data_IF_339525927412
#
_entry.id   IF_339525927412
#
_cell.length_a   1.000
_cell.length_b   1.000
_cell.length_c   1.000
_cell.angle_alpha   90.00
_cell.angle_beta   90.00
_cell.angle_gamma   90.00
#
_symmetry.space_group_name_H-M   'P 1'
#
loop_
_entity.id
_entity.type
_entity.pdbx_description
1 polymer ?
#
# COMPACT_ATOMS: atom_id res chain seq x y z
N UNK A 1 -4.35 6.95 -40.05
CA UNK A 1 -4.91 6.14 -38.39
C UNK A 1 -3.96 5.03 -38.25
N UNK A 2 -2.92 4.84 -38.82
CA UNK A 2 -1.99 4.02 -39.12
C UNK A 2 -0.96 3.32 -38.09
N UNK A 3 -1.04 4.51 -36.77
CA UNK A 3 0.26 4.18 -35.60
C UNK A 3 -0.24 3.67 -34.03
N UNK A 4 -1.68 3.47 -33.91
CA UNK A 4 -2.13 2.88 -32.74
C UNK A 4 -1.46 1.43 -32.45
N UNK A 5 -1.00 0.67 -33.29
CA UNK A 5 -0.10 -0.96 -33.31
C UNK A 5 0.91 -0.79 -33.83
N UNK A 6 1.75 0.14 -33.10
CA UNK A 6 3.32 0.21 -33.20
C UNK A 6 4.45 -0.83 -33.13
N UNK A 7 3.24 -1.38 -31.96
CA UNK A 7 4.05 -2.52 -31.34
C UNK A 7 3.91 -3.99 -32.32
N UNK A 8 3.11 -3.77 -33.20
CA UNK A 8 2.72 -5.03 -34.09
C UNK A 8 4.16 -5.32 -35.40
N UNK A 9 4.97 -4.01 -35.23
CA UNK A 9 6.36 -4.20 -35.90
C UNK A 9 7.37 -4.76 -35.04
N UNK A 10 7.49 -4.99 -33.92
CA UNK A 10 8.10 -5.87 -32.95
C UNK A 10 8.47 -7.04 -33.47
N UNK A 11 10.17 -7.34 -32.91
CA UNK A 11 10.39 -8.57 -33.10
C UNK A 11 9.24 -10.06 -31.79
N UNK A 12 9.14 -10.93 -32.32
CA UNK A 12 7.93 -11.54 -31.74
C UNK A 12 8.16 -12.09 -29.77
N UNK A 13 9.34 -11.71 -29.53
CA UNK A 13 9.21 -12.15 -27.99
C UNK A 13 9.24 -10.54 -27.18
N UNK A 14 9.57 -9.48 -27.56
CA UNK A 14 9.20 -7.93 -27.47
C UNK A 14 7.71 -8.06 -27.67
N UNK A 15 6.93 -8.25 -28.79
CA UNK A 15 5.61 -8.32 -28.22
C UNK A 15 5.08 -9.67 -27.98
N UNK A 16 4.62 -10.93 -27.16
CA UNK A 16 4.28 -11.21 -26.30
C UNK A 16 5.26 -10.83 -24.99
N UNK A 17 5.96 -10.46 -24.53
CA UNK A 17 6.37 -9.28 -23.22
C UNK A 17 5.20 -8.17 -22.91
N UNK A 18 4.99 -7.24 -24.29
CA UNK A 18 4.12 -6.39 -24.34
C UNK A 18 2.87 -6.95 -24.05
N UNK A 19 2.10 -7.41 -24.71
CA UNK A 19 1.01 -8.39 -24.60
C UNK A 19 0.53 -8.46 -23.36
N UNK A 20 1.76 -9.65 -22.44
CA UNK A 20 1.55 -10.14 -21.21
C UNK A 20 1.54 -8.80 -20.27
N UNK A 21 2.42 -8.18 -20.44
CA UNK A 21 2.72 -6.54 -19.58
C UNK A 21 1.22 -5.63 -19.62
N UNK A 22 0.63 -5.82 -21.11
CA UNK A 22 -0.82 -5.30 -20.88
C UNK A 22 -1.68 -6.08 -20.44
N UNK A 23 -2.15 -6.79 -20.48
CA UNK A 23 -2.96 -8.07 -20.06
C UNK A 23 -3.00 -7.58 -18.53
N UNK A 24 -1.52 -7.53 -18.15
CA UNK A 24 -1.75 -7.39 -16.48
C UNK A 24 -1.67 -6.01 -16.24
N UNK A 25 -1.72 -5.01 -16.94
CA UNK A 25 -2.20 -3.46 -16.01
C UNK A 25 -3.18 -3.80 -16.55
N UNK A 26 -4.19 -4.23 -17.37
CA UNK A 26 -5.85 -4.10 -17.43
C UNK A 26 -6.42 -4.74 -16.04
N UNK A 27 -5.75 -5.95 -16.48
CA UNK A 27 -6.26 -6.76 -14.84
C UNK A 27 -6.29 -6.32 -13.69
N UNK A 28 -4.88 -5.59 -13.19
CA UNK A 28 -4.58 -4.42 -12.37
C UNK A 28 -5.30 -3.59 -12.10
N UNK A 29 -5.42 -2.89 -13.39
CA UNK A 29 -6.44 -1.46 -13.14
C UNK A 29 -8.01 -2.07 -12.88
N UNK A 30 -8.19 -2.93 -13.56
CA UNK A 30 -9.66 -3.66 -13.56
C UNK A 30 -9.95 -4.02 -11.75
N UNK A 31 -8.96 -4.67 -11.28
CA UNK A 31 -9.16 -4.95 -9.68
C UNK A 31 -8.74 -3.98 -9.08
N UNK A 32 -8.11 -2.10 -8.94
CA UNK A 32 -8.02 -1.68 -8.69
C UNK A 32 -9.77 -0.45 -8.89
N UNK A 33 -10.34 -0.62 -9.22
CA UNK A 33 -12.00 -0.04 -9.68
C UNK A 33 -12.52 -0.89 -8.99
N UNK A 34 -12.73 -2.10 -8.97
CA UNK A 34 -13.52 -3.00 -8.56
C UNK A 34 -13.62 -2.78 -6.85
N UNK A 35 -12.06 -2.38 -6.47
CA UNK A 35 -11.75 -2.39 -4.80
C UNK A 35 -11.94 -1.54 -4.19
N UNK A 36 -12.17 -0.30 -5.02
CA UNK A 36 -12.47 1.35 -4.70
C UNK A 36 -14.16 1.23 -4.53
N UNK A 37 -14.64 0.90 -6.00
CA UNK A 37 -15.84 0.91 -5.54
C UNK A 37 -16.52 -0.34 -4.63
N UNK A 38 -16.10 -1.35 -4.67
CA UNK A 38 -16.60 -2.67 -3.86
C UNK A 38 -16.22 -2.56 -2.38
N UNK A 39 -15.28 -1.74 -2.08
CA UNK A 39 -14.83 -1.50 -0.69
C UNK A 39 -15.55 -0.95 0.43
N UNK A 40 -17.15 -0.71 0.22
CA UNK A 40 -17.41 -0.12 1.23
C UNK A 40 -17.74 -0.84 1.95
N UNK A 41 -17.20 -0.15 3.62
CA UNK A 41 -17.26 -0.84 4.74
C UNK A 41 -16.36 -2.01 5.20
N UNK A 42 -14.86 -2.29 4.31
CA UNK A 42 -14.54 -3.34 5.07
C UNK A 42 -13.15 -3.00 5.50
N UNK A 43 -12.77 -1.95 5.19
CA UNK A 43 -11.27 -1.96 6.06
C UNK A 43 -11.28 -0.79 7.85
N UNK A 44 -11.26 0.06 7.61
CA UNK A 44 -12.17 0.47 8.67
C UNK A 44 -13.51 1.10 9.25
N UNK A 45 -13.60 -0.07 10.25
CA UNK A 45 -14.90 0.60 10.56
C UNK A 45 -14.83 1.64 11.77
N UNK A 46 -15.71 2.27 12.39
CA UNK A 46 -16.15 3.00 13.46
C UNK A 46 -16.60 2.32 14.45
N UNK A 47 -15.79 2.71 15.74
CA UNK A 47 -15.67 2.18 16.72
C UNK A 47 -16.36 3.82 17.71
N UNK A 48 -18.11 3.21 18.36
CA UNK A 48 -18.69 4.24 18.51
C UNK A 48 -18.66 4.09 20.24
N UNK A 49 -17.43 4.74 21.15
CA UNK A 49 -17.20 4.77 22.40
C UNK A 49 -18.31 5.68 23.01
N UNK A 50 -19.30 5.00 23.84
CA UNK A 50 -20.44 6.15 24.39
C UNK A 50 -20.07 5.61 25.82
N UNK A 51 -19.48 7.37 26.20
CA UNK A 51 -19.90 7.34 27.99
C UNK A 51 -20.93 8.37 28.59
N UNK A 52 -21.36 7.94 29.46
CA UNK A 52 -22.55 8.73 30.10
C UNK A 52 -21.77 9.23 31.34
N UNK A 53 -22.07 10.63 31.62
CA UNK A 53 -21.44 11.14 32.77
C UNK A 53 -22.63 12.09 33.34
N UNK A 54 -22.74 11.69 34.68
CA UNK A 54 -23.92 12.46 35.64
C UNK A 54 -23.00 13.56 36.48
N UNK A 55 -23.43 14.26 35.85
CA UNK A 55 -23.27 16.03 36.56
C UNK A 55 -24.85 16.40 37.79
N UNK A 56 -24.50 16.41 39.14
CA UNK A 56 -25.46 17.18 39.85
C UNK A 56 -25.62 18.62 39.16
N UNK A 57 -26.91 19.17 39.09
CA UNK A 57 -27.08 20.09 38.56
C UNK A 57 -28.08 20.59 39.99
N UNK A 58 -27.95 21.69 40.34
CA UNK A 58 -29.60 22.41 41.30
C UNK A 58 -30.44 23.21 40.03
N UNK A 59 -31.20 22.34 40.35
CA UNK A 59 -32.66 22.42 39.65
C UNK A 59 -33.66 23.19 40.57
N UNK A 60 -33.28 23.30 42.08
CA UNK A 60 -34.23 24.16 42.46
C UNK A 60 -34.00 25.03 43.72
N UNK A 61 -33.88 25.93 44.77
CA UNK A 61 -33.44 26.21 45.59
C UNK A 61 -34.61 26.69 46.90
N UNK A 62 -34.54 26.32 48.08
CA UNK A 62 -35.67 26.82 49.28
C UNK A 62 -35.09 26.58 50.18
N UNK A 63 -35.24 28.04 51.22
CA UNK A 63 -34.65 28.39 52.17
C UNK A 63 -35.37 28.56 53.29
N UNK A 64 -34.91 27.58 54.48
CA UNK A 64 -35.52 27.92 55.96
C UNK A 64 -34.15 28.25 56.77
N UNK A 65 -35.29 29.00 57.49
CA UNK A 65 -34.85 30.31 57.93
C UNK A 65 -33.67 31.05 57.43
N UNK A 66 -31.99 31.02 57.99
CA UNK A 66 -31.07 31.49 57.68
C UNK A 66 -30.32 30.82 56.39
N UNK A 67 -30.62 29.30 56.57
CA UNK A 67 -29.80 28.32 55.41
C UNK A 67 -30.87 28.83 54.21
N UNK A 68 -30.10 28.32 52.85
CA UNK A 68 -30.34 27.72 51.57
C UNK A 68 -29.79 26.85 51.39
N UNK A 69 -31.03 25.88 50.79
CA UNK A 69 -30.81 24.20 50.31
C UNK A 69 -30.69 23.91 48.90
N UNK A 70 -30.04 23.74 48.51
CA UNK A 70 -30.42 23.46 46.41
C UNK A 70 -30.98 21.95 46.62
N UNK A 71 -31.84 21.71 46.00
CA UNK A 71 -32.48 20.61 45.04
C UNK A 71 -32.11 20.09 44.07
N UNK A 72 -30.80 19.24 44.42
CA UNK A 72 -29.90 18.57 43.24
C UNK A 72 -31.35 17.67 42.52
N UNK A 73 -31.01 17.54 41.22
CA UNK A 73 -30.97 16.67 40.48
C UNK A 73 -29.72 16.16 39.01
N UNK A 74 -29.85 14.47 38.95
CA UNK A 74 -28.92 14.33 37.68
C UNK A 74 -28.96 14.62 36.93
N UNK A 75 -28.18 15.54 35.67
CA UNK A 75 -28.31 15.75 34.69
C UNK A 75 -27.26 14.39 33.92
N UNK A 76 -27.88 13.86 33.24
CA UNK A 76 -26.83 12.75 32.25
C UNK A 76 -26.67 13.53 30.95
N UNK A 77 -25.31 13.79 30.89
CA UNK A 77 -24.64 13.90 29.68
C UNK A 77 -24.04 12.66 29.01
N UNK A 78 -24.30 12.51 27.25
CA UNK A 78 -23.40 11.75 26.40
C UNK A 78 -22.62 11.80 25.97
N UNK A 79 -21.71 11.23 26.29
CA UNK A 79 -20.11 11.77 25.35
C UNK A 79 -20.05 10.52 24.16
N UNK A 80 -19.88 11.16 23.09
CA UNK A 80 -19.90 10.00 21.84
C UNK A 80 -18.03 10.16 21.19
N UNK A 81 -17.30 9.26 21.69
CA UNK A 81 -16.17 9.27 20.95
C UNK A 81 -16.29 8.04 19.66
N UNK A 82 -15.82 8.34 18.25
CA UNK A 82 -15.37 7.95 17.49
C UNK A 82 -13.81 7.42 17.06
N UNK A 83 -13.64 6.44 17.19
CA UNK A 83 -12.55 5.85 16.89
C UNK A 83 -12.47 5.01 15.49
N UNK A 84 -11.18 4.74 14.73
CA UNK A 84 -10.78 3.91 13.85
C UNK A 84 -10.52 2.15 14.70
N UNK A 85 -11.51 1.63 14.02
CA UNK A 85 -11.53 0.68 14.44
C UNK A 85 -9.88 -0.28 14.38
N UNK A 86 -9.39 -1.41 14.74
CA UNK A 86 -8.12 -2.05 14.71
C UNK A 86 -8.60 -2.27 12.95
N UNK A 87 -7.51 -2.18 12.55
CA UNK A 87 -7.48 -2.79 10.72
C UNK A 87 -7.34 -4.17 10.62
N UNK A 88 -8.47 -5.03 10.21
CA UNK A 88 -8.70 -6.68 10.00
C UNK A 88 -8.05 -7.55 8.84
N UNK A 89 -6.91 -6.65 8.77
CA UNK A 89 -6.35 -7.14 7.01
C UNK A 89 -6.04 -8.81 7.01
N UNK A 90 -6.87 -9.28 6.29
CA UNK A 90 -7.16 -11.20 6.01
C UNK A 90 -5.49 -11.31 5.07
N UNK A 91 -5.13 -12.14 5.93
CA UNK A 91 -3.51 -12.69 5.86
C UNK A 91 -2.79 -12.81 4.73
N UNK A 92 -4.05 -14.14 4.10
CA UNK A 92 -4.10 -14.59 2.29
C UNK A 92 -3.64 -13.46 1.68
N UNK A 93 -5.27 -12.68 1.95
CA UNK A 93 -4.79 -11.04 0.43
C UNK A 93 -3.66 -10.64 0.60
N UNK A 94 -3.38 -10.09 1.66
CA UNK A 94 -1.85 -9.60 2.18
C UNK A 94 -0.67 -9.88 1.09
N UNK A 95 -0.64 -11.21 1.33
CA UNK A 95 0.26 -12.09 0.35
C UNK A 95 0.64 -12.18 -0.92
N UNK A 96 -1.06 -12.34 -1.06
CA UNK A 96 -1.51 -11.87 -2.68
C UNK A 96 -1.18 -10.78 -3.26
N UNK A 97 -1.50 -9.96 -2.81
CA UNK A 97 -1.36 -8.50 -3.43
C UNK A 97 0.24 -8.19 -3.18
N UNK A 98 0.96 -8.54 -1.85
CA UNK A 98 2.68 -8.22 -2.04
C UNK A 98 3.45 -8.99 -3.22
N UNK A 99 3.10 -10.35 -3.07
CA UNK A 99 3.54 -11.23 -4.13
C UNK A 99 3.54 -10.75 -5.34
N UNK A 100 2.15 -10.01 -5.85
CA UNK A 100 1.73 -9.50 -7.16
C UNK A 100 2.44 -7.81 -7.41
N UNK A 101 2.50 -7.23 -6.23
CA UNK A 101 3.53 -5.93 -6.08
C UNK A 101 4.94 -6.63 -6.63
N UNK A 102 5.53 -7.22 -5.89
CA UNK A 102 6.82 -7.68 -6.19
C UNK A 102 7.22 -8.10 -7.47
N UNK A 103 6.28 -8.96 -8.13
CA UNK A 103 6.89 -9.61 -9.61
C UNK A 103 6.35 -8.30 -10.72
N UNK A 104 5.84 -7.33 -10.01
CA UNK A 104 5.82 -6.53 -11.16
C UNK A 104 7.17 -5.47 -10.96
N UNK A 105 7.46 -5.33 -9.85
CA UNK A 105 8.82 -4.53 -9.34
C UNK A 105 9.75 -5.28 -9.93
N UNK A 106 9.78 -6.47 -9.80
CA UNK A 106 10.88 -7.63 -10.94
C UNK A 106 11.20 -7.40 -12.40
N UNK A 107 10.05 -7.08 -13.30
CA UNK A 107 9.89 -6.70 -14.27
C UNK A 107 10.11 -5.19 -14.46
N UNK A 108 9.79 -4.48 -13.79
CA UNK A 108 10.29 -2.84 -13.93
C UNK A 108 11.93 -2.63 -13.25
N UNK A 109 12.21 -3.61 -12.67
CA UNK A 109 13.36 -3.55 -12.27
C UNK A 109 14.72 -4.11 -13.14
N UNK A 110 14.14 -5.10 -14.26
CA UNK A 110 15.10 -5.90 -15.28
C UNK A 110 14.52 -4.96 -16.28
N UNK A 111 13.14 -3.92 -16.58
CA UNK A 111 13.50 -2.98 -17.58
C UNK A 111 14.07 -1.59 -17.54
N UNK A 112 14.27 -1.24 -15.92
CA UNK A 112 14.99 0.45 -15.48
C UNK A 112 16.69 -0.80 -15.91
N UNK A 113 16.77 -1.53 -15.74
CA UNK A 113 18.54 -2.17 -15.51
C UNK A 113 19.18 -1.95 -17.26
N UNK A 114 18.25 -2.17 -18.06
CA UNK A 114 18.56 -2.15 -19.66
C UNK A 114 18.79 -0.62 -20.16
N UNK A 115 18.04 0.58 -19.51
CA UNK A 115 17.84 1.93 -19.93
C UNK A 115 19.18 2.76 -19.95
N UNK A 116 19.22 2.66 -20.88
CA UNK A 116 20.76 3.85 -20.70
C UNK A 116 20.58 5.08 -20.91
N UNK A 117 21.86 5.85 -20.30
CA UNK A 117 22.16 7.31 -20.31
C UNK A 117 21.23 7.53 -19.08
N UNK A 118 20.60 9.24 -18.89
CA UNK A 118 20.34 10.24 -18.06
C UNK A 118 19.06 9.31 -17.98
N UNK A 119 18.09 8.73 -18.69
CA UNK A 119 17.00 7.95 -18.35
C UNK A 119 16.41 7.12 -17.16
N UNK A 120 18.26 6.55 -16.91
CA UNK A 120 18.21 5.36 -15.97
C UNK A 120 18.07 6.00 -14.52
N UNK A 121 18.60 7.08 -14.50
CA UNK A 121 18.38 7.65 -13.03
C UNK A 121 16.95 8.54 -12.89
N UNK A 122 16.67 8.80 -13.64
CA UNK A 122 15.10 9.42 -13.79
C UNK A 122 13.96 8.33 -13.16
N UNK A 123 14.11 6.69 -13.85
CA UNK A 123 13.48 5.49 -13.98
C UNK A 123 13.84 4.93 -12.40
N UNK A 124 15.05 4.86 -12.11
CA UNK A 124 15.34 4.68 -10.62
C UNK A 124 14.75 6.05 -9.10
N UNK A 125 14.91 7.01 -10.02
CA UNK A 125 14.29 7.94 -8.53
C UNK A 125 12.44 7.74 -8.57
N UNK A 126 12.16 7.49 -9.87
CA UNK A 126 10.52 7.08 -10.03
C UNK A 126 10.56 5.71 -9.49
N UNK A 127 11.03 5.08 -9.46
CA UNK A 127 10.56 3.72 -8.79
C UNK A 127 11.28 3.97 -7.12
N UNK A 128 12.16 4.74 -6.76
CA UNK A 128 12.06 5.47 -5.02
C UNK A 128 10.98 5.92 -4.66
N UNK A 129 10.33 7.04 -5.86
CA UNK A 129 8.92 7.62 -5.40
C UNK A 129 7.88 6.41 -5.18
N UNK A 130 7.97 5.15 -6.20
CA UNK A 130 6.73 4.33 -5.78
C UNK A 130 6.42 3.36 -5.08
N UNK A 131 8.08 3.04 -4.59
CA UNK A 131 8.43 2.60 -3.10
C UNK A 131 7.50 2.88 -2.02
N UNK A 132 7.92 4.71 -1.83
CA UNK A 132 7.10 5.63 -1.03
C UNK A 132 5.93 5.25 -1.35
N UNK A 133 5.06 4.95 -2.35
CA UNK A 133 3.69 5.12 -1.93
C UNK A 133 3.06 3.87 -2.28
N UNK A 134 3.98 3.08 -2.13
CA UNK A 134 3.35 1.31 -1.82
C UNK A 134 2.62 1.86 -0.44
N UNK A 135 3.84 2.37 0.66
CA UNK A 135 3.18 2.29 2.09
C UNK A 135 2.72 0.94 2.49
N UNK A 136 3.86 -0.42 2.41
CA UNK A 136 4.07 -1.72 2.27
C UNK A 136 3.95 -1.75 3.73
N UNK A 137 4.29 -0.35 5.01
CA UNK A 137 3.59 -1.35 6.46
C UNK A 137 2.64 -1.31 6.77
N UNK A 138 1.40 -0.95 5.57
CA UNK A 138 -0.19 -0.63 5.85
C UNK A 138 -0.68 -2.62 5.66
N UNK A 139 0.31 -2.60 4.76
CA UNK A 139 -0.39 -4.56 4.45
C UNK A 139 0.01 -5.47 5.96
N UNK A 140 0.96 -4.57 6.51
CA UNK A 140 0.98 -5.99 8.10
C UNK A 140 1.28 -7.14 7.64
N UNK A 141 2.60 -6.96 6.46
CA UNK A 141 3.03 -8.18 5.59
C UNK A 141 3.86 -8.92 7.07
N UNK A 142 3.83 -10.08 7.49
CA UNK A 142 4.31 -10.79 8.29
C UNK A 142 3.87 -10.22 9.41
N UNK A 143 3.06 -9.18 9.94
CA UNK A 143 2.75 -9.01 11.32
C UNK A 143 3.05 -7.63 11.68
N UNK A 144 4.27 -7.26 11.02
CA UNK A 144 5.05 -6.09 11.37
C UNK A 144 4.26 -4.85 10.24
N UNK A 145 3.80 -3.57 11.00
CA UNK A 145 3.44 -2.72 10.68
C UNK A 145 4.99 -1.48 10.73
N UNK A 146 5.51 -1.38 9.83
CA UNK A 146 7.21 -1.02 10.28
C UNK A 146 7.73 -0.46 9.01
N UNK A 147 7.92 0.91 8.78
CA UNK A 147 8.83 1.09 7.53
C UNK A 147 10.21 0.84 6.73
N UNK A 148 10.86 -0.31 8.10
CA UNK A 148 12.08 -1.03 7.65
C UNK A 148 11.61 -1.38 6.35
N UNK A 149 10.23 -2.78 6.21
CA UNK A 149 10.49 -3.49 5.10
C UNK A 149 10.63 -2.71 3.69
N UNK A 150 9.72 -1.22 3.43
CA UNK A 150 10.02 -0.51 2.64
C UNK A 150 11.23 -0.16 2.19
N UNK A 151 12.25 0.25 3.02
CA UNK A 151 13.83 0.40 2.88
C UNK A 151 14.13 -0.66 2.39
N UNK A 152 14.21 -2.20 3.42
CA UNK A 152 14.75 -3.02 3.05
C UNK A 152 14.41 -3.23 1.58
N UNK A 153 12.88 -3.31 0.81
CA UNK A 153 13.04 -3.79 0.01
C UNK A 153 13.51 -3.00 -1.26
N UNK A 154 13.67 -1.58 -1.01
CA UNK A 154 14.18 -0.44 -2.12
C UNK A 154 15.45 -0.38 -2.48
N UNK A 155 16.48 -0.80 -0.87
CA UNK A 155 17.74 -1.01 -1.44
C UNK A 155 18.14 -2.42 -1.72
N UNK A 156 17.13 -3.49 -1.54
CA UNK A 156 17.39 -4.58 -2.28
C UNK A 156 17.36 -4.30 -3.75
N UNK A 157 16.03 -3.96 -4.60
CA UNK A 157 15.79 -4.13 -5.62
C UNK A 157 16.94 -2.50 -6.49
N UNK A 158 16.87 -1.84 -5.57
CA UNK A 158 17.81 -0.28 -6.30
C UNK A 158 19.77 -0.96 -6.42
N UNK A 159 20.12 -1.36 -5.06
CA UNK A 159 21.22 -2.48 -5.74
C UNK A 159 21.99 -3.19 -6.21
N UNK A 160 20.40 -4.11 -6.82
CA UNK A 160 20.64 -4.91 -8.11
C UNK A 160 20.34 -4.72 -8.93
N UNK A 161 19.84 -3.11 -9.46
CA UNK A 161 19.39 -2.60 -10.53
C UNK A 161 20.50 -1.39 -10.79
N UNK A 162 21.55 -1.51 -10.22
CA UNK A 162 22.70 -0.41 -10.34
C UNK A 162 23.68 -1.76 -10.59
N UNK A 163 23.78 -3.09 -10.00
CA UNK A 163 24.63 -4.02 -10.35
C UNK A 163 24.70 -4.03 -11.86
N UNK A 164 23.67 -4.74 -12.21
CA UNK A 164 23.27 -4.57 -13.45
C UNK A 164 23.18 -4.13 -14.82
N UNK A 165 23.32 -2.71 -14.01
CA UNK A 165 23.29 -1.56 -15.35
C UNK A 165 24.20 -1.21 -15.30
N UNK A 166 25.34 -1.11 -13.62
CA UNK A 166 26.87 -0.08 -14.24
C UNK A 166 28.34 -1.45 -14.10
N UNK A 167 27.84 -2.65 -13.68
CA UNK A 167 28.98 -3.95 -13.42
C UNK A 167 28.44 -5.12 -14.59
N UNK A 168 27.38 -5.54 -14.94
CA UNK A 168 26.98 -6.41 -15.69
C UNK A 168 25.79 -5.80 -16.85
N UNK A 169 26.51 -5.16 -17.74
CA UNK A 169 25.70 -4.67 -18.95
C UNK A 169 25.50 -5.45 -20.15
N UNK A 170 26.31 -6.66 -20.13
CA UNK A 170 26.43 -7.34 -21.08
C UNK A 170 25.65 -8.44 -21.23
N UNK A 171 25.01 -9.01 -19.89
CA UNK A 171 23.99 -9.75 -19.26
C UNK A 171 22.71 -9.76 -20.08
N UNK A 172 22.17 -11.16 -20.83
CA UNK A 172 21.35 -10.78 -21.31
C UNK A 172 19.81 -10.69 -20.38
N UNK A 173 18.96 -10.13 -21.40
CA UNK A 173 17.51 -10.19 -20.76
C UNK A 173 16.74 -11.11 -19.87
N UNK A 174 17.24 -12.32 -20.41
CA UNK A 174 16.53 -13.67 -19.99
C UNK A 174 16.93 -13.91 -18.51
N UNK A 175 18.49 -13.93 -18.17
CA UNK A 175 19.09 -14.02 -17.28
C UNK A 175 18.80 -12.94 -15.71
N UNK A 176 18.73 -12.03 -16.23
CA UNK A 176 18.04 -10.95 -15.42
C UNK A 176 16.48 -11.43 -14.98
N UNK A 177 15.60 -11.58 -15.70
CA UNK A 177 14.63 -11.79 -15.07
C UNK A 177 14.61 -12.96 -14.43
N UNK A 178 15.95 -14.12 -14.79
CA UNK A 178 15.83 -15.28 -13.56
C UNK A 178 16.48 -14.77 -11.95
N UNK A 179 16.85 -13.87 -12.61
CA UNK A 179 17.85 -12.91 -11.14
C UNK A 179 16.30 -12.35 -10.22
N UNK A 180 16.00 -11.56 -10.54
CA UNK A 180 15.03 -10.36 -10.38
C UNK A 180 14.05 -11.20 -9.36
N UNK A 181 13.66 -12.29 -10.37
CA UNK A 181 12.35 -13.59 -9.95
C UNK A 181 12.78 -14.14 -8.78
N UNK A 182 14.13 -14.52 -8.88
CA UNK A 182 14.68 -15.84 -7.78
C UNK A 182 14.88 -14.54 -6.13
N UNK A 183 15.56 -13.19 -7.01
CA UNK A 183 15.05 -12.48 -5.66
C UNK A 183 14.16 -12.10 -5.25
N UNK A 184 13.01 -11.76 -5.65
CA UNK A 184 11.83 -11.73 -5.35
C UNK A 184 10.95 -12.79 -4.77
N UNK A 185 11.52 -13.91 -5.35
CA UNK A 185 10.77 -15.13 -4.23
C UNK A 185 11.46 -15.30 -3.08
N UNK A 186 12.80 -15.09 -2.75
CA UNK A 186 13.71 -15.54 -1.61
C UNK A 186 13.70 -13.49 -0.42
N UNK A 187 13.05 -13.13 -1.51
CA UNK A 187 12.52 -11.82 -0.19
C UNK A 187 11.08 -12.21 0.22
N UNK A 188 9.99 -12.97 -0.75
CA UNK A 188 9.14 -13.07 -0.43
C UNK A 188 8.84 -14.02 0.70
N UNK A 189 9.99 -14.89 1.00
CA UNK A 189 10.39 -16.08 2.23
C UNK A 189 10.94 -15.62 3.43
N UNK A 190 11.62 -14.58 3.07
CA UNK A 190 11.91 -14.05 4.35
C UNK A 190 11.62 -13.43 5.48
#
# INVERSE_FOLDING_TARGET
>A
MKSLLFWNKWAKPYQWLYAFALCLFVAAATFFIISEYGAKNIGLKWEISTEIKTLPVVVDSFQKGFFQFGVQADNQYVFQSFRGSVQNTMPWFAYLITGSIFLLLAAGAVTISYVKSWWYYVALTTLGAFFYFLNLDVLEVYGFSNLYWTIISFLFFGISIHVFHSFMPQVGLAYRYVYFFFLTALFFFL
#
